data_IF_882397386201
#
_entry.id   IF_882397386201
#
_cell.length_a   1.000
_cell.length_b   1.000
_cell.length_c   1.000
_cell.angle_alpha   90.00
_cell.angle_beta   90.00
_cell.angle_gamma   90.00
#
_symmetry.space_group_name_H-M   'P 1'
#
loop_
_entity.id
_entity.type
_entity.pdbx_description
1 polymer ?
#
# COMPACT_ATOMS: atom_id res chain seq x y z
N UNK A 1 -25.52 19.08 22.88
CA UNK A 1 -24.67 17.90 23.18
C UNK A 1 -24.35 17.07 21.36
N UNK A 2 -23.83 18.05 21.02
CA UNK A 2 -23.38 17.60 19.72
C UNK A 2 -22.31 16.42 19.44
N UNK A 3 -22.42 15.43 18.19
CA UNK A 3 -21.76 14.93 17.74
C UNK A 3 -20.43 15.25 17.46
N UNK A 4 -19.21 15.54 18.62
CA UNK A 4 -18.28 16.35 18.58
C UNK A 4 -16.97 15.68 17.37
N UNK A 5 -16.01 16.13 17.29
CA UNK A 5 -14.76 15.06 16.85
C UNK A 5 -14.35 14.13 17.79
N UNK A 6 -14.83 13.96 19.35
CA UNK A 6 -14.13 13.41 20.37
C UNK A 6 -15.23 12.09 19.94
N UNK A 7 -16.48 12.32 19.67
CA UNK A 7 -17.47 10.94 20.08
C UNK A 7 -16.94 10.09 18.21
N UNK A 8 -16.69 10.98 17.39
CA UNK A 8 -15.97 10.24 16.09
C UNK A 8 -15.24 9.54 16.22
N UNK A 9 -14.00 10.28 16.99
CA UNK A 9 -12.73 9.52 17.21
C UNK A 9 -12.77 7.84 18.04
N UNK A 10 -13.66 7.48 18.86
CA UNK A 10 -14.49 6.56 19.51
C UNK A 10 -14.91 5.57 19.09
N UNK A 11 -15.75 6.07 17.84
CA UNK A 11 -16.68 5.01 17.06
C UNK A 11 -15.22 4.64 15.62
N UNK A 12 -14.69 5.80 15.56
CA UNK A 12 -13.20 4.85 14.44
C UNK A 12 -12.41 3.99 15.28
N UNK A 13 -12.46 4.18 16.23
CA UNK A 13 -11.72 3.26 16.92
C UNK A 13 -12.22 2.01 17.21
N UNK A 14 -13.49 1.41 17.48
CA UNK A 14 -14.57 0.46 17.30
C UNK A 14 -14.64 0.23 16.19
N UNK A 15 -15.02 0.63 14.90
CA UNK A 15 -14.58 0.19 13.73
C UNK A 15 -13.21 -0.37 13.11
N UNK A 16 -12.24 0.28 13.74
CA UNK A 16 -10.80 -0.44 13.59
C UNK A 16 -10.43 -1.72 14.42
N UNK A 17 -11.57 -1.82 15.15
CA UNK A 17 -11.39 -2.86 16.30
C UNK A 17 -11.75 -4.51 15.48
N UNK A 18 -13.28 -4.07 14.38
CA UNK A 18 -13.97 -4.96 14.11
C UNK A 18 -13.23 -5.32 12.80
N UNK A 19 -13.26 -4.48 11.92
CA UNK A 19 -12.29 -4.84 10.60
C UNK A 19 -11.38 -4.67 10.47
N UNK A 20 -10.25 -4.60 11.73
CA UNK A 20 -9.12 -4.10 11.72
C UNK A 20 -8.31 -3.14 10.25
N UNK A 21 -7.23 -2.70 10.79
CA UNK A 21 -6.05 -1.33 9.87
C UNK A 21 -5.84 -1.74 8.65
N UNK A 22 -5.64 -3.12 8.34
CA UNK A 22 -5.30 -3.71 7.20
C UNK A 22 -6.65 -3.71 6.56
N UNK A 23 -7.67 -3.97 6.89
CA UNK A 23 -8.92 -4.24 5.46
C UNK A 23 -9.50 -2.59 5.44
N UNK A 24 -9.33 -2.06 6.53
CA UNK A 24 -9.56 -0.02 5.80
C UNK A 24 -8.19 0.81 5.61
N UNK A 25 -7.27 0.22 5.68
CA UNK A 25 -6.13 1.05 4.84
C UNK A 25 -5.93 0.49 3.05
N UNK A 26 -6.80 -0.88 2.88
CA UNK A 26 -6.86 -1.28 1.73
C UNK A 26 -8.30 -0.68 0.93
N UNK A 27 -9.19 -1.08 1.42
CA UNK A 27 -10.68 0.20 0.99
C UNK A 27 -10.21 1.71 0.89
N UNK A 28 -9.40 1.81 2.16
CA UNK A 28 -9.65 3.82 2.10
C UNK A 28 -8.12 3.85 1.24
N UNK A 29 -7.33 3.01 0.82
CA UNK A 29 -6.43 3.36 -0.14
C UNK A 29 -7.19 3.54 -1.59
N UNK A 30 -7.78 3.12 -2.15
CA UNK A 30 -8.89 2.88 -3.22
C UNK A 30 -9.99 4.51 -3.53
N UNK A 31 -10.48 4.23 -1.92
CA UNK A 31 -11.36 5.33 -1.65
C UNK A 31 -10.49 6.97 -1.47
N UNK A 32 -9.79 6.93 -0.94
CA UNK A 32 -8.79 7.76 -1.05
C UNK A 32 -7.91 8.66 -1.70
N UNK A 33 -7.64 7.74 -2.80
CA UNK A 33 -7.47 8.13 -4.06
C UNK A 33 -8.37 8.77 -5.12
N UNK A 34 -9.31 8.44 -5.34
CA UNK A 34 -10.47 8.80 -5.92
C UNK A 34 -10.80 10.16 -4.97
N UNK A 35 -11.02 9.90 -4.09
CA UNK A 35 -11.76 11.35 -3.19
C UNK A 35 -10.26 12.72 -3.56
N UNK A 36 -8.89 11.97 -3.51
CA UNK A 36 -8.20 13.50 -3.41
C UNK A 36 -7.79 13.88 -5.02
N UNK A 37 -8.18 12.95 -6.14
CA UNK A 37 -8.72 13.53 -7.28
C UNK A 37 -9.69 14.25 -7.69
N UNK A 38 -10.90 13.54 -7.19
CA UNK A 38 -11.84 14.62 -7.27
C UNK A 38 -12.02 16.18 -6.72
N UNK A 39 -11.29 16.12 -5.69
CA UNK A 39 -10.91 17.20 -4.36
C UNK A 39 -9.76 18.42 -5.53
N UNK A 40 -8.52 17.62 -6.05
CA UNK A 40 -7.79 18.27 -7.28
C UNK A 40 -8.81 18.84 -8.50
N UNK A 41 -9.60 18.17 -9.02
CA UNK A 41 -10.01 18.31 -10.08
C UNK A 41 -11.17 19.38 -9.78
N UNK A 42 -11.68 19.61 -8.92
CA UNK A 42 -12.72 20.50 -7.87
C UNK A 42 -11.81 21.75 -8.32
N UNK A 43 -10.98 22.16 -7.22
CA UNK A 43 -9.83 22.94 -6.80
C UNK A 43 -9.60 23.41 -8.42
N UNK A 44 -9.38 22.49 -9.23
CA UNK A 44 -8.32 22.82 -10.35
C UNK A 44 -10.06 23.64 -11.48
N UNK A 45 -10.92 23.45 -11.10
CA UNK A 45 -12.35 23.99 -11.53
C UNK A 45 -12.56 25.58 -10.97
N UNK A 46 -12.21 25.17 -10.02
CA UNK A 46 -12.18 27.06 -8.85
C UNK A 46 -11.27 27.52 -9.63
N UNK A 47 -9.78 27.19 -9.20
CA UNK A 47 -8.48 27.94 -10.03
C UNK A 47 -8.64 28.36 -11.52
N UNK A 48 -9.58 27.31 -12.45
CA UNK A 48 -9.41 27.55 -13.77
C UNK A 48 -10.06 29.00 -14.24
N UNK A 49 -10.57 29.16 -13.39
CA UNK A 49 -10.99 30.98 -13.45
C UNK A 49 -9.83 31.95 -13.71
N UNK A 50 -8.58 31.05 -13.65
CA UNK A 50 -7.14 32.09 -13.56
C UNK A 50 -6.05 30.84 -14.25
N UNK A 51 -5.58 30.79 -15.24
CA UNK A 51 -4.62 30.11 -15.45
C UNK A 51 -4.71 28.20 -15.80
N UNK A 52 -4.60 28.01 -17.01
CA UNK A 52 -4.12 26.79 -17.46
C UNK A 52 -2.75 26.41 -16.75
N UNK A 53 -2.39 25.11 -16.11
CA UNK A 53 -1.43 24.19 -17.35
C UNK A 53 -1.29 23.13 -15.87
N UNK A 54 -1.30 21.53 -16.48
CA UNK A 54 -1.97 20.30 -16.22
C UNK A 54 -0.17 20.07 -15.61
N UNK A 55 0.19 19.48 -14.57
CA UNK A 55 1.03 18.24 -14.29
C UNK A 55 0.64 17.23 -13.35
N UNK A 56 1.05 15.63 -14.31
CA UNK A 56 0.95 14.51 -14.52
C UNK A 56 2.44 14.35 -13.45
N UNK A 57 2.26 14.11 -12.24
CA UNK A 57 3.45 13.37 -11.46
C UNK A 57 2.77 12.22 -10.70
N UNK A 58 3.42 11.11 -11.44
CA UNK A 58 3.17 9.52 -10.62
C UNK A 58 4.77 9.65 -9.78
N UNK A 59 4.54 9.52 -9.10
CA UNK A 59 5.38 8.48 -7.84
C UNK A 59 5.09 7.87 -6.97
N UNK A 60 5.53 6.73 -7.59
CA UNK A 60 5.67 5.13 -6.80
C UNK A 60 5.03 5.39 -5.40
N UNK A 61 3.95 3.95 -5.82
CA UNK A 61 4.07 2.66 -4.52
C UNK A 61 5.36 1.89 -4.61
N UNK A 62 6.31 1.84 -3.88
CA UNK A 62 7.08 0.25 -3.99
C UNK A 62 5.98 -0.21 -2.52
N UNK A 63 5.50 -1.44 -3.06
CA UNK A 63 4.95 -2.50 -2.25
C UNK A 63 5.94 -3.50 -2.60
N UNK A 64 6.82 -3.76 -1.27
CA UNK A 64 7.93 -4.74 -1.25
C UNK A 64 8.41 -4.74 0.45
N UNK A 65 8.14 -5.91 0.59
CA UNK A 65 8.20 -5.89 2.45
C UNK A 65 7.30 -6.16 3.15
N UNK A 66 6.58 -6.71 3.90
CA UNK A 66 7.34 -8.50 4.68
C UNK A 66 6.51 -9.27 4.33
N UNK A 67 6.58 -10.62 3.42
CA UNK A 67 6.66 -12.03 3.58
C UNK A 67 8.30 -12.01 3.98
N UNK A 68 8.37 -12.73 5.43
CA UNK A 68 9.45 -13.60 5.34
C UNK A 68 9.54 -14.55 6.72
N UNK A 69 8.74 -15.68 6.25
CA UNK A 69 8.58 -17.16 6.96
C UNK A 69 9.79 -17.68 6.23
N UNK A 70 10.74 -17.15 6.95
CA UNK A 70 12.24 -18.19 7.13
C UNK A 70 12.30 -18.99 7.85
N UNK A 71 11.83 -20.55 7.90
CA UNK A 71 11.98 -21.51 8.19
C UNK A 71 13.58 -21.90 8.01
N UNK A 72 14.65 -21.83 9.21
CA UNK A 72 15.57 -22.60 9.36
C UNK A 72 15.41 -23.80 8.46
N UNK A 73 16.24 -24.04 7.46
CA UNK A 73 16.50 -25.14 6.93
C UNK A 73 18.12 -25.36 6.83
N UNK A 74 18.71 -26.28 7.52
CA UNK A 74 19.99 -26.25 7.79
C UNK A 74 20.25 -27.59 6.64
N UNK A 75 21.04 -27.14 5.47
CA UNK A 75 21.82 -28.30 4.86
C UNK A 75 22.65 -27.61 3.69
N UNK A 76 24.00 -27.79 4.29
CA UNK A 76 25.23 -27.53 3.78
C UNK A 76 26.22 -29.02 4.16
N UNK A 77 26.07 -30.06 3.95
CA UNK A 77 27.11 -30.99 3.74
C UNK A 77 27.13 -31.97 2.67
N UNK A 78 28.32 -31.49 1.65
CA UNK A 78 29.05 -33.21 1.40
C UNK A 78 28.00 -33.45 0.03
N UNK A 79 29.26 -33.36 -1.15
CA UNK A 79 29.64 -34.33 -1.95
C UNK A 79 29.79 -33.62 -3.30
N UNK A 80 31.32 -33.09 -3.87
CA UNK A 80 32.00 -33.25 -4.25
C UNK A 80 32.41 -34.83 -5.21
N UNK A 81 31.28 -34.99 -6.59
CA UNK A 81 32.34 -36.20 -7.13
C UNK A 81 32.17 -35.63 -8.70
N UNK A 82 33.79 -35.77 -8.84
CA UNK A 82 34.39 -35.32 -10.39
C UNK A 82 34.19 -37.05 -10.61
N UNK A 83 33.47 -36.63 -12.04
CA UNK A 83 34.37 -37.45 -13.35
C UNK A 83 33.66 -37.47 -14.97
N UNK A 84 35.28 -37.13 -15.42
CA UNK A 84 35.19 -36.96 -16.55
C UNK A 84 35.13 -38.36 -17.25
N UNK A 85 34.42 -38.60 -18.33
CA UNK A 85 35.33 -39.48 -19.68
C UNK A 85 34.63 -40.63 -19.82
N UNK A 86 34.78 -40.64 -20.91
CA UNK A 86 33.70 -41.69 -22.65
C UNK A 86 32.47 -41.20 -23.04
N UNK A 87 32.24 -41.22 -23.74
CA UNK A 87 32.42 -42.39 -25.37
C UNK A 87 31.23 -42.90 -25.53
N UNK A 88 30.48 -42.76 -26.74
CA UNK A 88 30.32 -42.82 -28.14
C UNK A 88 29.87 -41.60 -29.02
#
# INVERSE_FOLDING_TARGET
>A
MGFGVTELLIILAIVLVLFGAKKLRNIGGDLGGAIKNFKTAMKDEENASTTTDAETTEEQAKLDDSQSDDKSGATIEGTVEHKTKDQV
#
